data_IF_800575539264
#
_entry.id   IF_800575539264
#
_cell.length_a   1.000
_cell.length_b   1.000
_cell.length_c   1.000
_cell.angle_alpha   90.00
_cell.angle_beta   90.00
_cell.angle_gamma   90.00
#
_symmetry.space_group_name_H-M   'P 1'
#
loop_
_entity.id
_entity.type
_entity.pdbx_description
1 polymer ?
#
# COMPACT_ATOMS: atom_id res chain seq x y z
N UNK A 1 -15.21 19.79 26.45
CA UNK A 1 -13.70 20.46 25.90
C UNK A 1 -13.05 18.96 27.11
N UNK A 2 -12.92 18.53 27.94
CA UNK A 2 -12.02 16.98 28.24
C UNK A 2 -11.85 16.08 27.17
N UNK A 3 -13.32 15.49 26.40
CA UNK A 3 -13.37 14.38 25.68
C UNK A 3 -12.38 14.51 24.21
N UNK A 4 -11.78 15.70 23.99
CA UNK A 4 -11.35 16.03 22.81
C UNK A 4 -9.75 16.60 22.90
N UNK A 5 -9.66 16.75 24.10
CA UNK A 5 -8.02 16.97 24.57
C UNK A 5 -6.94 15.66 24.00
N UNK A 6 -7.37 14.49 24.00
CA UNK A 6 -6.10 13.42 23.75
C UNK A 6 -5.93 13.25 22.24
N UNK A 7 -6.72 14.64 20.90
CA UNK A 7 -6.47 14.73 19.97
C UNK A 7 -5.29 15.54 19.70
N UNK A 8 -5.06 16.46 20.88
CA UNK A 8 -4.07 17.94 20.78
C UNK A 8 -2.83 17.27 21.52
N UNK A 9 -3.05 16.04 22.21
CA UNK A 9 -2.00 15.24 22.56
C UNK A 9 -1.17 13.89 21.81
N UNK A 10 -1.17 14.20 20.61
CA UNK A 10 -1.69 12.51 19.72
C UNK A 10 -0.36 13.03 19.27
N UNK A 11 0.02 14.11 18.69
CA UNK A 11 1.56 14.43 18.25
C UNK A 11 2.39 14.45 19.37
N UNK A 12 1.65 14.42 21.01
CA UNK A 12 2.99 14.34 21.45
C UNK A 12 3.12 12.96 21.76
N UNK A 13 2.32 12.55 22.19
CA UNK A 13 2.20 11.03 22.81
C UNK A 13 2.57 9.81 21.92
N UNK A 14 1.90 10.04 20.72
CA UNK A 14 2.87 8.48 19.45
C UNK A 14 4.01 9.00 19.28
N UNK A 15 4.78 9.72 19.44
CA UNK A 15 6.30 9.69 19.45
C UNK A 15 6.53 8.93 20.43
N UNK A 16 6.02 9.10 21.44
CA UNK A 16 6.79 8.90 22.90
C UNK A 16 5.73 6.97 22.49
N UNK A 17 5.04 6.81 22.45
CA UNK A 17 4.66 5.18 21.87
C UNK A 17 5.95 4.58 21.18
N UNK A 18 5.51 5.15 20.08
CA UNK A 18 6.55 4.61 18.65
C UNK A 18 8.34 3.93 19.52
N UNK A 19 8.86 4.79 20.35
CA UNK A 19 10.21 5.13 21.02
C UNK A 19 9.87 3.39 22.08
N UNK A 20 8.95 3.01 22.75
CA UNK A 20 8.41 2.03 23.60
C UNK A 20 8.36 1.15 22.34
N UNK A 21 8.28 0.62 20.84
CA UNK A 21 8.16 -0.06 19.87
C UNK A 21 9.49 -0.55 19.48
N UNK A 22 10.77 0.42 19.53
CA UNK A 22 11.70 0.49 18.81
C UNK A 22 12.16 -0.76 19.53
N UNK A 23 12.92 -1.66 18.78
CA UNK A 23 14.02 -2.67 18.62
C UNK A 23 14.90 -1.78 19.97
N UNK A 24 15.68 -2.73 20.44
CA UNK A 24 16.71 -2.54 21.30
C UNK A 24 18.27 -2.77 20.79
N UNK A 25 17.94 -4.20 20.18
CA UNK A 25 18.62 -4.82 19.80
C UNK A 25 19.38 -4.82 18.17
N UNK A 26 18.48 -4.33 17.40
CA UNK A 26 17.85 -4.36 15.70
C UNK A 26 17.79 -2.77 15.47
N UNK A 27 18.94 -1.85 15.30
CA UNK A 27 18.41 -0.22 14.83
C UNK A 27 17.74 -0.68 13.39
N UNK A 28 16.72 0.14 13.96
CA UNK A 28 15.62 0.52 12.75
C UNK A 28 14.06 -0.83 12.72
N UNK A 29 14.33 -1.57 13.43
CA UNK A 29 13.73 -2.48 13.68
C UNK A 29 12.15 -1.76 14.91
N UNK A 30 10.84 -2.23 14.72
CA UNK A 30 9.69 -1.58 15.68
C UNK A 30 8.95 -2.95 15.78
N UNK A 31 8.61 -3.40 17.04
CA UNK A 31 7.93 -4.30 17.76
C UNK A 31 6.32 -4.03 17.19
N UNK A 32 5.31 -4.98 16.36
CA UNK A 32 4.14 -4.91 16.22
C UNK A 32 2.86 -4.24 17.36
N UNK A 33 3.54 -4.52 18.74
CA UNK A 33 2.81 -4.14 19.61
C UNK A 33 3.70 -3.86 20.80
N UNK A 34 3.44 -3.41 22.33
CA UNK A 34 4.13 -3.11 23.18
C UNK A 34 4.42 -5.11 24.28
N UNK A 35 3.58 -5.69 24.24
CA UNK A 35 4.13 -6.86 24.73
C UNK A 35 3.13 -8.15 24.50
N UNK A 36 2.38 -8.06 22.91
CA UNK A 36 2.04 -9.00 22.52
C UNK A 36 2.80 -9.53 20.86
N UNK A 37 4.07 -9.23 20.52
CA UNK A 37 4.54 -9.53 19.52
C UNK A 37 4.99 -11.12 19.29
N UNK A 38 4.52 -11.89 18.67
CA UNK A 38 4.71 -14.00 18.64
C UNK A 38 6.27 -13.67 18.35
N UNK A 39 7.32 -12.67 17.67
CA UNK A 39 8.50 -12.68 17.70
C UNK A 39 9.42 -12.16 18.19
N UNK A 40 10.84 -11.86 18.04
CA UNK A 40 11.41 -11.22 18.99
C UNK A 40 12.39 -10.99 17.89
N UNK A 41 13.33 -9.23 18.05
CA UNK A 41 14.14 -9.42 17.26
C UNK A 41 15.34 -9.93 16.77
N UNK A 42 15.42 -11.25 17.82
CA UNK A 42 16.56 -12.60 16.97
C UNK A 42 16.06 -12.80 15.91
N UNK A 43 14.99 -13.12 14.88
CA UNK A 43 14.28 -13.16 13.74
C UNK A 43 14.45 -12.39 12.51
N UNK A 44 14.23 -12.61 11.60
CA UNK A 44 14.42 -11.64 10.50
C UNK A 44 12.91 -11.14 10.02
N UNK A 45 12.07 -10.58 10.60
CA UNK A 45 10.31 -9.88 10.43
C UNK A 45 10.81 -8.44 10.69
N UNK A 46 9.83 -7.95 10.76
CA UNK A 46 9.28 -6.68 10.95
C UNK A 46 9.35 -5.37 9.89
N UNK A 47 9.20 -5.78 8.46
CA UNK A 47 8.84 -5.28 7.15
C UNK A 47 8.05 -4.25 7.24
N UNK A 48 6.68 -4.82 7.99
CA UNK A 48 5.86 -3.81 8.18
C UNK A 48 5.82 -3.38 9.00
N UNK A 49 6.12 -3.43 10.07
CA UNK A 49 5.98 -2.66 11.41
C UNK A 49 7.03 -0.96 11.12
N UNK A 50 8.05 -1.69 10.42
CA UNK A 50 9.00 -0.16 10.27
C UNK A 50 8.62 0.66 9.13
N UNK A 51 7.41 -0.08 8.17
CA UNK A 51 7.33 0.70 7.00
C UNK A 51 5.88 1.46 8.24
N UNK A 52 5.16 0.77 8.81
CA UNK A 52 4.12 1.78 9.30
C UNK A 52 4.45 2.80 10.18
N UNK A 53 5.59 2.54 11.37
CA UNK A 53 6.40 3.71 11.91
C UNK A 53 6.82 5.03 10.85
N UNK A 54 7.60 4.40 10.07
CA UNK A 54 7.87 5.33 9.02
C UNK A 54 6.56 6.30 8.24
N UNK A 55 5.64 5.91 8.12
CA UNK A 55 4.24 6.37 7.88
C UNK A 55 3.51 7.07 9.07
N UNK A 56 3.73 6.88 10.28
CA UNK A 56 3.17 7.40 11.35
C UNK A 56 3.84 8.47 11.34
N UNK A 57 5.38 8.50 11.04
CA UNK A 57 6.34 9.75 11.56
C UNK A 57 5.86 10.58 10.25
N UNK A 58 5.70 10.82 9.00
CA UNK A 58 5.26 11.16 8.35
C UNK A 58 3.85 12.29 8.14
N UNK A 59 2.99 11.36 8.79
CA UNK A 59 1.83 11.90 9.33
C UNK A 59 1.64 12.57 9.85
N UNK A 60 2.50 12.60 11.30
CA UNK A 60 2.51 13.66 12.26
C UNK A 60 3.51 14.69 11.87
N UNK A 61 4.20 14.45 10.44
CA UNK A 61 4.96 15.60 10.52
C UNK A 61 6.00 15.64 11.20
N UNK A 62 6.74 14.55 11.54
CA UNK A 62 8.38 14.42 12.19
C UNK A 62 9.02 13.78 11.73
N UNK A 63 8.57 13.19 10.33
CA UNK A 63 9.68 12.59 9.79
C UNK A 63 11.17 13.62 9.41
N UNK A 64 10.86 14.82 9.33
CA UNK A 64 12.46 15.75 8.89
C UNK A 64 12.52 15.82 10.56
N UNK A 65 12.35 15.56 11.49
CA UNK A 65 12.78 16.02 12.89
C UNK A 65 13.60 14.98 13.23
N UNK A 66 13.25 13.75 12.84
CA UNK A 66 14.42 12.86 13.23
C UNK A 66 15.97 13.07 12.75
N UNK A 67 16.85 12.05 13.61
CA UNK A 67 17.99 12.42 13.38
C UNK A 67 18.64 11.76 11.67
N UNK A 68 19.11 12.17 11.62
CA UNK A 68 19.80 11.66 10.46
C UNK A 68 20.23 10.08 10.53
N UNK A 69 20.88 9.60 11.71
CA UNK A 69 21.17 8.30 11.91
C UNK A 69 20.00 7.39 12.20
N UNK A 70 18.96 7.82 12.68
CA UNK A 70 17.42 7.26 12.73
C UNK A 70 17.10 6.80 11.82
N UNK A 71 16.87 7.94 10.44
CA UNK A 71 16.66 7.73 9.14
C UNK A 71 17.23 6.79 8.06
N UNK A 72 18.48 6.77 8.53
CA UNK A 72 19.75 5.98 7.96
C UNK A 72 19.20 4.37 8.17
N UNK A 73 19.64 4.20 9.97
CA UNK A 73 18.36 2.63 10.49
C UNK A 73 17.42 2.12 9.91
N UNK A 74 16.55 3.25 9.36
CA UNK A 74 15.44 3.03 9.26
C UNK A 74 14.89 2.00 7.50
N UNK A 75 16.01 3.49 6.67
CA UNK A 75 16.55 2.73 5.20
C UNK A 75 17.04 1.43 4.87
N UNK A 76 18.60 1.60 5.99
CA UNK A 76 18.77 -0.09 6.22
C UNK A 76 18.22 -1.32 6.17
N UNK A 77 17.51 -1.11 7.49
CA UNK A 77 16.38 -1.82 7.88
C UNK A 77 15.40 -2.53 7.23
N UNK A 78 14.78 -1.52 5.95
CA UNK A 78 13.75 -1.77 5.08
C UNK A 78 14.44 -2.82 3.54
N UNK A 79 15.41 -2.04 3.68
CA UNK A 79 16.46 -2.65 2.60
C UNK A 79 17.10 -3.62 2.94
N UNK A 80 17.26 -4.88 4.14
CA UNK A 80 17.34 -5.87 4.52
C UNK A 80 16.77 -6.68 3.88
N UNK A 81 14.87 -6.51 3.33
CA UNK A 81 14.20 -7.05 3.09
C UNK A 81 13.45 -7.40 1.09
N UNK A 82 14.29 -6.25 0.79
CA UNK A 82 14.51 -6.55 -0.61
C UNK A 82 15.47 -7.80 -1.48
N UNK A 83 14.82 -8.50 -2.07
CA UNK A 83 15.36 -9.25 -2.74
C UNK A 83 16.28 -8.82 -4.03
N UNK A 84 17.33 -9.82 -4.83
CA UNK A 84 17.72 -9.33 -6.19
C UNK A 84 17.28 -9.19 -6.77
N UNK A 85 15.68 -9.13 -7.16
CA UNK A 85 14.51 -8.43 -8.59
C UNK A 85 13.93 -6.77 -8.02
N UNK A 86 14.47 -7.03 -6.55
CA UNK A 86 13.69 -5.56 -6.45
C UNK A 86 12.63 -5.94 -5.43
N UNK A 87 11.86 -7.17 -5.50
CA UNK A 87 10.59 -6.83 -4.38
C UNK A 87 11.28 -6.93 -2.36
N UNK A 88 10.73 -6.20 -2.03
CA UNK A 88 10.22 -5.99 -0.73
C UNK A 88 8.80 -7.16 -0.07
N UNK A 89 9.47 -7.90 0.87
CA UNK A 89 8.83 -9.06 1.64
C UNK A 89 9.16 -9.68 3.17
N UNK A 90 8.58 -10.21 3.79
CA UNK A 90 8.91 -10.34 5.12
C UNK A 90 8.70 -12.06 5.09
N UNK A 91 9.82 -12.76 5.01
CA UNK A 91 9.95 -13.99 4.51
C UNK A 91 9.49 -15.17 6.39
N UNK A 92 9.28 -14.46 7.24
CA UNK A 92 8.73 -14.94 8.33
C UNK A 92 7.01 -14.82 7.95
N UNK A 93 6.25 -13.83 7.72
CA UNK A 93 5.30 -13.56 7.26
C UNK A 93 4.90 -14.40 6.29
N UNK A 94 5.46 -14.36 5.16
CA UNK A 94 5.29 -15.19 4.09
C UNK A 94 5.47 -16.57 4.52
N UNK A 95 6.09 -17.43 5.19
CA UNK A 95 6.12 -18.68 5.67
C UNK A 95 4.80 -19.16 5.86
N UNK A 96 5.05 -17.69 7.01
CA UNK A 96 3.60 -18.46 8.24
C UNK A 96 2.12 -18.49 7.60
N UNK A 97 2.24 -17.80 6.63
CA UNK A 97 0.52 -17.14 5.57
C UNK A 97 0.45 -18.62 4.37
N UNK A 98 1.97 -19.12 4.52
CA UNK A 98 1.20 -20.23 3.26
C UNK A 98 0.21 -21.21 3.46
N UNK A 99 0.01 -21.28 5.05
CA UNK A 99 -1.09 -22.80 4.82
C UNK A 99 -2.23 -21.85 5.05
N UNK A 100 -2.34 -20.81 5.42
CA UNK A 100 -3.68 -19.89 5.42
C UNK A 100 -3.79 -19.52 3.95
N UNK A 101 -2.41 -19.48 3.51
CA UNK A 101 -3.05 -18.98 1.51
C UNK A 101 -3.63 -20.13 0.61
N UNK A 102 -2.91 -21.32 1.05
CA UNK A 102 -3.40 -22.33 0.58
C UNK A 102 -5.16 -23.10 1.03
N UNK A 103 -5.35 -22.42 2.19
CA UNK A 103 -6.80 -22.81 2.41
C UNK A 103 -7.60 -21.77 2.26
N UNK A 104 -7.24 -20.64 2.05
CA UNK A 104 -7.77 -19.87 1.32
C UNK A 104 -8.63 -19.82 -0.48
N UNK A 105 -7.07 -20.15 -1.02
CA UNK A 105 -7.20 -20.62 -2.68
C UNK A 105 -8.09 -21.96 -2.97
N UNK A 106 -8.55 -22.84 -1.70
CA UNK A 106 -9.25 -23.57 -1.73
C UNK A 106 -10.83 -23.30 -1.56
N UNK A 107 -11.16 -22.81 -0.43
CA UNK A 107 -12.07 -22.33 -0.52
C UNK A 107 -12.99 -21.56 -1.24
N UNK A 108 -11.86 -20.22 -1.98
CA UNK A 108 -12.38 -19.41 -2.79
C UNK A 108 -12.83 -19.92 -4.30
N UNK A 109 -11.88 -21.20 -4.67
CA UNK A 109 -11.51 -22.01 -5.86
C UNK A 109 -10.21 -20.42 -6.21
N UNK A 110 -10.00 -19.96 -6.45
CA UNK A 110 -9.07 -18.75 -6.68
C UNK A 110 -7.11 -19.55 -6.22
N UNK A 111 -6.43 -19.96 -7.21
CA UNK A 111 -5.08 -20.34 -7.44
C UNK A 111 -4.77 -18.86 -7.45
N UNK A 112 -4.98 -18.36 -7.71
CA UNK A 112 -4.46 -16.89 -8.43
C UNK A 112 -3.21 -16.50 -7.53
N UNK A 113 -3.61 -16.31 -6.12
CA UNK A 113 -2.73 -16.28 -5.39
C UNK A 113 -2.18 -16.75 -4.02
N UNK A 114 -1.91 -18.31 -4.58
CA UNK A 114 -1.42 -19.43 -3.34
C UNK A 114 -0.09 -19.01 -3.27
N UNK A 115 0.69 -18.48 -4.49
CA UNK A 115 2.29 -18.26 -3.63
C UNK A 115 2.41 -17.24 -3.18
N UNK A 116 1.52 -16.08 -2.64
CA UNK A 116 1.78 -15.32 -2.06
C UNK A 116 2.50 -13.92 -2.79
N UNK A 117 1.92 -13.75 -3.98
CA UNK A 117 2.66 -12.63 -4.74
C UNK A 117 1.89 -11.85 -4.98
N UNK A 118 0.74 -11.44 -4.25
CA UNK A 118 -0.13 -10.10 -4.04
C UNK A 118 0.22 -9.15 -3.25
N UNK A 119 0.45 -10.43 -2.04
CA UNK A 119 0.73 -10.02 -0.82
C UNK A 119 2.92 -9.09 -0.97
N UNK A 120 3.59 -9.74 -1.84
CA UNK A 120 4.64 -9.59 -2.14
C UNK A 120 4.54 -7.69 -2.45
N UNK A 121 3.70 -7.64 -3.57
CA UNK A 121 3.19 -6.88 -4.68
C UNK A 121 2.95 -5.16 -3.70
N UNK A 122 2.19 -5.88 -2.71
CA UNK A 122 1.28 -5.08 -1.71
C UNK A 122 2.64 -4.35 -0.61
N UNK A 123 3.35 -5.03 -0.28
CA UNK A 123 4.69 -5.45 0.68
C UNK A 123 5.73 -4.71 -0.06
N UNK A 124 6.17 -4.73 -1.34
CA UNK A 124 7.44 -4.07 -2.11
C UNK A 124 6.51 -2.49 -2.10
N UNK A 125 5.54 -2.19 -2.52
CA UNK A 125 4.52 -1.05 -2.64
C UNK A 125 4.44 0.10 -1.42
N UNK A 126 4.59 -0.81 -0.33
CA UNK A 126 4.78 -0.06 1.22
C UNK A 126 6.13 0.49 1.41
N UNK A 127 7.06 -0.96 1.26
CA UNK A 127 8.49 -0.10 1.39
C UNK A 127 8.91 0.76 0.17
N UNK A 128 8.90 0.68 -1.03
CA UNK A 128 9.45 1.72 -1.76
C UNK A 128 8.28 3.25 -0.97
N UNK A 129 7.21 3.35 -0.83
CA UNK A 129 6.42 4.13 -0.51
C UNK A 129 7.43 5.02 0.65
N UNK A 130 7.78 4.17 2.34
CA UNK A 130 8.62 4.27 2.80
C UNK A 130 9.46 5.33 2.93
N UNK A 131 10.79 4.54 1.63
CA UNK A 131 11.73 4.35 1.35
C UNK A 131 11.67 6.12 0.81
N UNK A 132 10.65 6.47 -0.25
CA UNK A 132 10.52 7.80 -0.68
C UNK A 132 10.15 8.63 0.15
N UNK A 133 9.75 8.48 1.15
CA UNK A 133 9.00 9.39 2.40
C UNK A 133 10.51 9.70 3.27
N UNK A 134 11.08 8.78 3.25
CA UNK A 134 12.35 8.46 3.74
C UNK A 134 13.71 9.81 3.42
N UNK A 135 13.36 9.87 1.62
CA UNK A 135 14.45 10.64 0.82
C UNK A 135 15.06 9.92 -0.04
N UNK A 136 14.55 8.49 -0.04
CA UNK A 136 15.07 7.66 -1.02
C UNK A 136 14.84 7.48 -2.56
N UNK A 137 15.99 7.45 -3.33
CA UNK A 137 15.20 7.46 -4.57
C UNK A 137 15.48 6.08 -5.49
N UNK A 138 13.94 5.43 -4.94
CA UNK A 138 13.60 4.16 -5.49
C UNK A 138 12.94 3.78 -6.40
N UNK A 139 13.89 2.76 -7.32
CA UNK A 139 12.81 2.03 -8.74
C UNK A 139 12.46 1.24 -8.65
N UNK A 140 10.55 0.99 -9.10
CA UNK A 140 9.68 -0.08 -9.12
C UNK A 140 10.22 -1.21 -9.57
N UNK A 141 10.24 -2.62 -9.55
CA UNK A 141 10.67 -3.58 -9.82
C UNK A 141 9.96 -3.65 -11.31
N UNK A 142 11.11 -3.49 -12.57
CA UNK A 142 10.71 -3.78 -13.70
C UNK A 142 10.23 -5.00 -14.18
N UNK A 143 10.00 -5.73 -13.15
CA UNK A 143 9.18 -7.19 -13.99
C UNK A 143 7.89 -6.45 -13.33
N UNK A 144 6.45 -7.19 -14.33
CA UNK A 144 5.33 -6.97 -14.21
C UNK A 144 4.66 -5.70 -14.20
N UNK A 145 5.05 -5.07 -14.80
CA UNK A 145 5.12 -3.42 -15.01
C UNK A 145 4.39 -3.69 -16.14
N UNK A 146 3.09 -3.57 -17.06
CA UNK A 146 2.62 -3.77 -18.22
C UNK A 146 3.03 -2.41 -18.80
N UNK A 147 4.09 -2.75 -20.44
CA UNK A 147 4.71 -1.52 -21.12
C UNK A 147 4.10 -0.63 -22.02
N UNK A 148 2.52 -1.67 -22.71
CA UNK A 148 2.02 -0.79 -23.19
C UNK A 148 0.59 -0.55 -23.14
N UNK A 149 -0.30 0.85 -23.84
CA UNK A 149 -1.88 0.93 -23.74
C UNK A 149 -2.67 -0.97 -23.56
N UNK A 150 -2.65 -1.20 -24.22
CA UNK A 150 -3.41 -2.85 -25.19
C UNK A 150 -2.95 -3.69 -23.59
N UNK A 151 -1.24 -3.82 -22.67
CA UNK A 151 -1.33 -4.81 -21.88
C UNK A 151 -2.06 -3.75 -20.72
N UNK A 152 -2.17 -2.74 -20.28
CA UNK A 152 -2.43 -1.79 -19.20
C UNK A 152 -4.23 -2.20 -19.51
N UNK A 153 -4.59 -2.28 -20.47
CA UNK A 153 -6.11 -2.42 -20.88
C UNK A 153 -6.55 -3.63 -20.30
N UNK A 154 -6.10 -5.06 -21.06
CA UNK A 154 -6.07 -6.30 -20.80
C UNK A 154 -5.81 -6.51 -19.16
N UNK A 155 -4.81 -5.84 -18.46
CA UNK A 155 -4.52 -6.01 -17.03
C UNK A 155 -5.60 -5.97 -16.56
N UNK A 156 -6.29 -4.45 -16.32
CA UNK A 156 -7.70 -3.60 -15.50
C UNK A 156 -8.72 -5.00 -15.99
N UNK A 157 -8.83 -5.13 -17.24
CA UNK A 157 -9.80 -6.06 -17.29
C UNK A 157 -9.68 -7.33 -17.02
N UNK A 158 -8.89 -8.17 -16.61
CA UNK A 158 -8.88 -9.02 -15.88
C UNK A 158 -9.14 -9.36 -14.22
N UNK A 159 -9.17 -7.85 -13.16
CA UNK A 159 -9.80 -7.64 -12.38
C UNK A 159 -10.94 -7.83 -11.77
N UNK A 160 -11.14 -8.46 -10.79
CA UNK A 160 -12.71 -8.25 -10.03
C UNK A 160 -13.42 -7.46 -10.21
N UNK A 161 -13.71 -6.73 -10.61
CA UNK A 161 -14.68 -5.49 -10.44
C UNK A 161 -16.28 -5.57 -9.95
N UNK A 162 -16.16 -6.53 -9.96
CA UNK A 162 -17.94 -7.10 -8.65
C UNK A 162 -17.30 -7.04 -7.10
N UNK A 163 -16.01 -6.93 -6.84
CA UNK A 163 -14.86 -6.93 -5.91
C UNK A 163 -14.22 -5.32 -5.90
N UNK A 164 -14.84 -4.60 -5.72
CA UNK A 164 -13.93 -3.39 -6.16
C UNK A 164 -13.26 -2.92 -5.02
N UNK A 165 -13.17 -3.76 -3.99
CA UNK A 165 -12.12 -3.38 -3.07
C UNK A 165 -10.29 -3.95 -3.34
N UNK A 166 -10.91 -5.46 -3.74
CA UNK A 166 -10.04 -6.11 -4.05
C UNK A 166 -8.83 -5.39 -5.89
N UNK A 167 -9.95 -4.97 -6.95
CA UNK A 167 -9.81 -5.01 -7.67
C UNK A 167 -8.73 -2.65 -8.17
N UNK A 168 -9.56 -2.34 -7.16
CA UNK A 168 -9.49 -0.37 -6.60
C UNK A 168 -7.37 -0.72 -5.95
N UNK A 169 -7.54 -1.91 -5.48
CA UNK A 169 -6.01 -2.30 -4.74
C UNK A 169 -5.16 -2.48 -6.07
N UNK A 170 -5.21 -3.02 -6.89
CA UNK A 170 -4.41 -3.39 -7.81
C UNK A 170 -4.04 -2.21 -9.10
N UNK A 171 -5.38 -1.50 -8.93
CA UNK A 171 -5.38 -0.26 -10.04
C UNK A 171 -4.56 0.46 -9.05
N UNK A 172 -4.83 0.81 -7.97
CA UNK A 172 -3.74 1.73 -6.97
C UNK A 172 -2.19 1.15 -7.50
N UNK A 173 -2.11 0.06 -7.00
CA UNK A 173 -0.47 -0.53 -7.26
C UNK A 173 -0.14 -0.40 -8.27
N UNK A 174 -0.91 -0.82 -10.28
CA UNK A 174 -0.23 0.01 -11.09
C UNK A 174 0.21 1.32 -11.02
N UNK A 175 -0.95 2.58 -10.69
CA UNK A 175 -0.64 3.64 -10.72
C UNK A 175 0.75 3.96 -10.13
N UNK A 176 1.30 3.47 -9.21
CA UNK A 176 2.15 3.70 -8.58
C UNK A 176 3.25 2.81 -8.81
N UNK A 177 3.40 1.80 -9.37
CA UNK A 177 4.33 1.63 -9.99
C UNK A 177 4.76 1.97 -11.12
N UNK A 178 3.88 2.24 -12.34
CA UNK A 178 3.93 3.21 -13.37
C UNK A 178 4.71 4.38 -13.39
N UNK A 179 4.22 5.29 -12.29
CA UNK A 179 4.88 6.22 -11.81
C UNK A 179 6.47 6.54 -11.14
N UNK A 180 6.51 5.16 -10.81
CA UNK A 180 7.95 5.02 -10.46
C UNK A 180 8.46 4.38 -10.70
N UNK A 181 8.51 3.99 -12.13
CA UNK A 181 8.94 3.05 -13.41
C UNK A 181 10.07 4.14 -13.94
N UNK A 182 11.21 3.64 -15.06
CA UNK A 182 11.84 4.40 -15.78
C UNK A 182 11.57 4.09 -16.97
N UNK A 183 10.16 3.66 -17.04
CA UNK A 183 9.54 3.80 -18.77
C UNK A 183 9.31 5.14 -18.99
N UNK A 184 9.79 5.28 -20.34
CA UNK A 184 10.07 6.72 -21.23
C UNK A 184 8.45 7.17 -21.42
N UNK A 185 7.92 5.86 -21.55
CA UNK A 185 5.98 6.37 -21.92
C UNK A 185 5.14 6.02 -20.68
N UNK A 186 5.56 6.41 -19.16
CA UNK A 186 4.77 5.73 -18.41
C UNK A 186 3.52 7.13 -18.12
N UNK A 187 4.02 8.35 -18.46
CA UNK A 187 2.05 9.35 -18.59
C UNK A 187 1.36 8.76 -19.44
N UNK A 188 1.51 7.88 -20.25
CA UNK A 188 0.65 7.61 -21.65
C UNK A 188 0.11 6.21 -20.95
N UNK A 189 0.85 5.56 -20.13
CA UNK A 189 0.42 4.34 -19.58
C UNK A 189 -0.52 4.67 -18.47
N UNK A 190 -0.19 5.26 -17.31
CA UNK A 190 -1.11 5.85 -16.36
C UNK A 190 -2.59 6.91 -17.00
N UNK A 191 -2.43 7.70 -18.02
CA UNK A 191 -3.18 8.14 -18.65
C UNK A 191 -4.34 6.75 -19.38
N UNK A 192 -3.97 5.86 -20.13
CA UNK A 192 -4.67 4.91 -20.28
C UNK A 192 -5.96 3.96 -19.44
N UNK A 193 -4.77 3.85 -18.33
CA UNK A 193 -5.27 3.46 -16.82
C UNK A 193 -6.43 3.82 -16.89
N UNK A 194 -6.27 5.16 -16.30
CA UNK A 194 -7.61 6.38 -15.97
C UNK A 194 -8.58 6.44 -16.78
N UNK A 195 -8.39 6.32 -17.92
CA UNK A 195 -9.40 6.63 -19.15
C UNK A 195 -10.43 5.41 -19.37
N UNK A 196 -9.67 3.76 -18.37
CA UNK A 196 -10.60 2.96 -18.64
C UNK A 196 -11.38 2.79 -17.52
N UNK A 197 -10.73 3.15 -16.24
CA UNK A 197 -11.37 3.34 -15.17
C UNK A 197 -12.98 4.35 -14.97
N UNK A 198 -13.26 5.57 -16.12
CA UNK A 198 -13.93 6.21 -15.98
C UNK A 198 -15.13 5.38 -16.28
N UNK A 199 -14.86 4.97 -17.22
CA UNK A 199 -15.78 3.74 -18.55
C UNK A 199 -16.60 2.89 -17.28
N UNK A 200 -15.88 2.83 -16.54
CA UNK A 200 -16.99 1.56 -14.98
C UNK A 200 -16.95 2.49 -14.00
N UNK A 201 -17.44 3.66 -13.81
CA UNK A 201 -17.26 4.69 -12.68
C UNK A 201 -18.95 4.68 -12.79
N UNK A 202 -19.81 4.24 -11.94
CA UNK A 202 -21.01 4.49 -11.38
C UNK A 202 -21.77 5.71 -11.45
N UNK A 203 -22.52 6.35 -12.66
CA UNK A 203 -23.16 7.92 -12.44
C UNK A 203 -24.22 8.25 -11.08
N UNK A 204 -24.85 6.59 -10.41
CA UNK A 204 -25.35 7.06 -9.41
C UNK A 204 -25.08 7.23 -8.18
N UNK A 205 -23.67 6.67 -8.06
CA UNK A 205 -23.23 6.86 -6.20
C UNK A 205 -21.54 7.08 -6.76
N UNK A 206 -21.33 7.18 -7.67
CA UNK A 206 -19.97 8.11 -7.98
C UNK A 206 -18.63 6.97 -8.21
N UNK A 207 -18.79 5.70 -7.73
CA UNK A 207 -17.82 4.73 -6.74
C UNK A 207 -17.74 3.94 -8.32
N UNK A 208 -16.48 3.17 -8.34
CA UNK A 208 -16.19 1.83 -9.51
C UNK A 208 -16.42 0.69 -9.46
N UNK A 209 -16.90 -0.28 -10.14
CA UNK A 209 -17.50 -1.81 -10.28
C UNK A 209 -18.25 -1.70 -11.27
N UNK A 210 -18.18 -3.14 -11.29
CA UNK A 210 -19.38 -3.69 -12.38
C UNK A 210 -20.36 -4.83 -11.17
N UNK A 211 -21.45 -4.73 -11.76
CA UNK A 211 -22.32 -6.01 -11.12
C UNK A 211 -23.08 -5.14 -9.53
N UNK A 212 -23.01 -5.33 -8.57
CA UNK A 212 -24.24 -5.21 -7.60
C UNK A 212 -23.13 -5.32 -5.89
N UNK A 213 -22.02 -4.32 -6.06
CA UNK A 213 -21.20 -5.29 -4.73
C UNK A 213 -21.63 -4.18 -3.33
N UNK A 214 -21.71 -4.72 -2.36
CA UNK A 214 -21.88 -3.94 -1.23
C UNK A 214 -21.36 -2.66 -1.05
N UNK A 215 -21.56 -2.00 -0.31
CA UNK A 215 -21.86 -0.59 0.44
C UNK A 215 -20.32 -0.70 0.75
N UNK A 216 -19.60 -1.69 1.28
CA UNK A 216 -18.38 -1.23 2.19
C UNK A 216 -17.39 -1.40 0.86
N UNK A 217 -17.86 -2.29 0.08
CA UNK A 217 -16.70 -2.88 -0.95
C UNK A 217 -16.65 -1.56 -2.20
N UNK A 218 -17.57 -0.47 -2.45
CA UNK A 218 -17.72 0.33 -3.20
C UNK A 218 -17.10 1.56 -2.33
N UNK A 219 -17.16 2.03 -0.94
CA UNK A 219 -16.19 2.70 -0.40
C UNK A 219 -15.19 2.88 -0.42
N UNK A 220 -14.61 1.32 -0.09
CA UNK A 220 -13.14 1.02 0.58
C UNK A 220 -12.69 1.35 -1.21
N UNK A 221 -13.09 0.45 -2.09
CA UNK A 221 -12.62 0.60 -3.63
C UNK A 221 -12.39 1.99 -4.07
N UNK A 222 -13.63 2.78 -3.72
CA UNK A 222 -13.20 4.70 -4.09
C UNK A 222 -12.17 5.06 -3.33
N UNK A 223 -11.73 5.21 -2.58
CA UNK A 223 -10.60 5.24 -1.54
C UNK A 223 -9.45 4.82 -1.98
N UNK A 224 -9.45 3.55 -2.61
CA UNK A 224 -8.07 3.25 -3.15
C UNK A 224 -7.56 3.68 -4.62
N UNK A 225 -8.86 3.57 -5.41
CA UNK A 225 -8.64 4.91 -6.87
C UNK A 225 -7.98 6.12 -6.25
N UNK A 226 -8.80 6.63 -5.26
CA UNK A 226 -8.74 8.37 -4.79
C UNK A 226 -7.27 8.38 -4.80
N UNK A 227 -6.63 7.00 -3.66
CA UNK A 227 -5.08 7.28 -3.51
C UNK A 227 -4.21 6.43 -4.49
N UNK A 228 -4.54 6.15 -5.56
CA UNK A 228 -4.09 5.41 -6.95
C UNK A 228 -3.84 6.89 -7.30
N UNK A 229 -4.80 7.94 -8.09
CA UNK A 229 -4.87 9.05 -8.72
C UNK A 229 -4.18 10.13 -8.30
N UNK A 230 -3.84 10.35 -6.85
CA UNK A 230 -3.48 11.00 -5.75
C UNK A 230 -1.36 10.98 -6.14
N UNK A 231 -1.13 9.56 -6.13
CA UNK A 231 0.07 9.42 -6.70
C UNK A 231 0.50 9.30 -8.09
N UNK A 232 -0.67 9.22 -9.25
CA UNK A 232 -0.31 9.65 -10.41
C UNK A 232 0.17 11.01 -10.77
N UNK A 233 -0.55 12.05 -9.47
CA UNK A 233 -1.25 13.72 -9.59
C UNK A 233 -2.25 14.19 -10.77
N UNK A 234 -3.05 13.01 -10.82
CA UNK A 234 -4.08 13.06 -11.89
C UNK A 234 -5.73 13.09 -11.05
N UNK A 235 -5.79 13.75 -10.24
CA UNK A 235 -7.36 13.94 -9.08
C UNK A 235 -8.72 14.69 -9.85
N UNK A 236 -8.57 14.01 -11.09
CA UNK A 236 -9.84 14.34 -11.93
C UNK A 236 -10.29 13.27 -12.23
N UNK A 237 -11.97 12.78 -11.60
CA UNK A 237 -12.96 11.63 -12.19
C UNK A 237 -14.31 12.11 -11.95
N UNK A 238 -15.23 11.53 -12.68
CA UNK A 238 -16.55 11.55 -13.33
C UNK A 238 -17.50 11.41 -11.22
N UNK A 239 -18.64 12.35 -11.45
CA UNK A 239 -19.16 12.40 -10.21
C UNK A 239 -18.97 12.24 -8.80
N UNK A 240 -17.71 13.43 -8.46
CA UNK A 240 -17.36 13.38 -7.19
C UNK A 240 -18.58 13.76 -6.32
N UNK A 241 -19.61 14.30 -6.41
CA UNK A 241 -20.46 14.73 -5.53
C UNK A 241 -21.52 13.56 -5.13
N UNK A 242 -21.35 12.58 -6.26
CA UNK A 242 -22.50 11.34 -5.95
C UNK A 242 -21.67 10.25 -5.15
N UNK A 243 -20.20 10.49 -5.44
CA UNK A 243 -19.06 9.71 -4.29
C UNK A 243 -19.36 10.50 -2.81
N UNK A 244 -19.14 11.58 -2.87
CA UNK A 244 -19.53 12.13 -1.42
C UNK A 244 -21.00 11.73 -0.38
N UNK A 245 -21.67 11.86 -1.23
CA UNK A 245 -23.42 11.49 -1.28
C UNK A 245 -23.18 9.93 -0.68
N UNK A 246 -22.49 8.96 -1.46
CA UNK A 246 -22.20 7.37 -1.14
C UNK A 246 -21.80 7.37 0.53
N UNK A 247 -20.73 8.54 0.94
CA UNK A 247 -20.28 8.21 2.02
C UNK A 247 -20.94 8.82 3.59
N UNK A 248 -21.71 9.70 3.36
CA UNK A 248 -22.60 10.44 4.38
C UNK A 248 -23.98 10.39 4.70
#
# INVERSE_FOLDING_TARGET
MQKISWILELKQKTPQFLEKLKGQKIPGFFHYSLSGDLYDEDLKWGLGNTVFAVKIYHTLGLLHSLKLKEKNDLIRFIQTFCDNQGYFYDPLIREKSRGRNLLISIKNKNWSNWRGRETMIAETRQALSALKLLGEKTIAPAFHIPNSPETVTRYLQKLPWHKPWHAASHFSHLLFFLKNSDLANKSALIDNAIDWIKKIQNQNDGAWYQGNPIWQEKINGAMKIITGLKVAEKMNFQYPEKLIDLCL
#
